data_IF_857074105028
#
_entry.id   IF_857074105028
#
_cell.length_a   1.000
_cell.length_b   1.000
_cell.length_c   1.000
_cell.angle_alpha   90.00
_cell.angle_beta   90.00
_cell.angle_gamma   90.00
#
_symmetry.space_group_name_H-M   'P 1'
#
loop_
_entity.id
_entity.type
_entity.pdbx_description
1 polymer ?
#
# COMPACT_ATOMS: atom_id res chain seq x y z
N UNK A 1 -5.74 -5.78 -14.44
CA UNK A 1 -6.72 -4.77 -13.91
C UNK A 1 -7.66 -4.67 -14.00
N UNK A 2 -8.76 -5.01 -14.96
CA UNK A 2 -9.92 -4.82 -14.96
C UNK A 2 -10.81 -6.06 -14.18
N UNK A 3 -10.57 -6.86 -14.44
CA UNK A 3 -10.82 -8.17 -13.20
C UNK A 3 -10.33 -8.20 -11.90
N UNK A 4 -9.31 -7.58 -11.90
CA UNK A 4 -9.01 -7.39 -9.89
C UNK A 4 -9.90 -6.09 -9.67
N UNK A 5 -10.13 -5.02 -10.10
CA UNK A 5 -10.89 -3.89 -10.24
C UNK A 5 -12.49 -4.49 -10.04
N UNK A 6 -12.99 -5.02 -10.75
CA UNK A 6 -14.48 -5.43 -10.97
C UNK A 6 -14.52 -6.69 -9.95
N UNK A 7 -13.80 -7.51 -9.17
CA UNK A 7 -13.56 -8.23 -8.26
C UNK A 7 -13.91 -7.79 -7.36
N UNK A 8 -13.07 -6.69 -6.69
CA UNK A 8 -13.06 -5.74 -5.77
C UNK A 8 -14.74 -5.00 -5.69
N UNK A 9 -14.72 -4.45 -6.49
CA UNK A 9 -16.28 -3.80 -6.23
C UNK A 9 -17.39 -5.07 -5.87
N UNK A 10 -17.49 -5.91 -6.89
CA UNK A 10 -18.33 -6.98 -6.83
C UNK A 10 -18.43 -8.16 -6.01
N UNK A 11 -17.94 -7.84 -4.76
CA UNK A 11 -17.45 -8.91 -3.83
C UNK A 11 -17.13 -7.81 -2.58
N UNK A 12 -16.59 -7.39 -2.55
CA UNK A 12 -16.25 -5.76 -1.34
C UNK A 12 -16.99 -4.87 -1.28
N UNK A 13 -17.95 -4.32 -2.29
CA UNK A 13 -18.60 -3.48 -2.56
C UNK A 13 -17.34 -1.97 -2.24
N UNK A 14 -16.20 -2.39 -2.89
CA UNK A 14 -15.42 -0.74 -2.70
C UNK A 14 -15.13 0.03 -4.32
N UNK A 15 -15.73 0.95 -3.97
CA UNK A 15 -15.79 2.04 -5.12
C UNK A 15 -14.70 2.96 -5.28
N UNK A 16 -13.40 2.73 -4.56
CA UNK A 16 -12.47 3.97 -4.95
C UNK A 16 -11.54 2.93 -4.31
N UNK A 17 -10.67 2.37 -5.23
CA UNK A 17 -9.19 1.82 -5.32
C UNK A 17 -8.09 1.66 -5.73
N UNK A 18 -6.88 2.07 -5.14
CA UNK A 18 -5.35 2.36 -6.15
C UNK A 18 -4.97 0.33 -5.69
N UNK A 19 -4.49 0.32 -7.27
CA UNK A 19 -4.34 -1.65 -7.15
C UNK A 19 -2.58 -1.47 -7.60
N UNK A 20 -2.01 -2.09 -6.76
CA UNK A 20 -0.22 -2.10 -6.41
C UNK A 20 -0.09 -2.81 -7.60
N UNK A 21 0.92 -2.88 -8.50
CA UNK A 21 1.78 -4.30 -9.04
C UNK A 21 3.32 -3.78 -9.39
N UNK A 22 4.35 -4.84 -9.49
CA UNK A 22 5.59 -4.40 -10.01
C UNK A 22 6.13 -4.54 -11.47
N UNK A 23 5.74 -3.87 -12.78
CA UNK A 23 5.63 -4.31 -14.03
C UNK A 23 7.06 -5.01 -14.43
N UNK A 24 8.09 -5.08 -13.82
CA UNK A 24 9.45 -5.49 -14.14
C UNK A 24 9.64 -6.97 -13.84
N UNK A 25 8.77 -7.41 -12.64
CA UNK A 25 8.51 -8.40 -12.49
C UNK A 25 7.38 -9.49 -13.56
N UNK A 26 6.88 -9.12 -14.62
CA UNK A 26 5.78 -9.00 -15.29
C UNK A 26 6.38 -9.22 -16.62
N UNK A 27 7.80 -8.89 -17.30
CA UNK A 27 8.32 -8.90 -18.14
C UNK A 27 9.07 -9.61 -18.89
N UNK A 28 9.31 -10.56 -18.07
CA UNK A 28 10.10 -12.08 -18.94
C UNK A 28 11.24 -11.83 -18.80
N UNK A 29 11.94 -10.74 -17.89
CA UNK A 29 13.65 -10.45 -17.95
C UNK A 29 13.71 -9.68 -19.62
N UNK A 30 12.90 -8.65 -19.82
CA UNK A 30 12.64 -8.06 -20.83
C UNK A 30 11.89 -8.10 -22.18
N UNK A 31 11.82 -9.34 -22.15
CA UNK A 31 10.84 -10.12 -23.60
C UNK A 31 9.44 -9.09 -23.63
N UNK A 32 8.89 -8.46 -22.92
CA UNK A 32 7.90 -7.80 -22.58
C UNK A 32 8.59 -6.48 -22.41
N UNK A 33 7.59 -5.01 -23.16
CA UNK A 33 8.59 -4.19 -22.82
C UNK A 33 7.32 -3.15 -21.70
N UNK A 34 7.84 -2.32 -20.70
CA UNK A 34 7.36 -2.24 -19.76
C UNK A 34 6.44 -1.42 -20.15
N UNK A 35 6.48 -0.13 -21.00
CA UNK A 35 5.49 0.38 -21.14
C UNK A 35 4.22 -0.42 -22.18
N UNK A 36 4.70 -1.16 -22.39
CA UNK A 36 3.09 -2.15 -22.82
C UNK A 36 2.47 -2.68 -21.40
N UNK A 37 2.97 -3.25 -20.52
CA UNK A 37 2.70 -3.69 -19.60
C UNK A 37 1.70 -3.11 -18.90
N UNK A 38 2.55 -1.47 -18.64
CA UNK A 38 1.56 -0.94 -18.11
C UNK A 38 0.73 0.13 -18.93
N UNK A 39 0.53 0.37 -20.21
CA UNK A 39 -0.25 0.74 -20.86
C UNK A 39 -1.79 -0.36 -20.88
N UNK A 40 -1.17 -1.09 -20.99
CA UNK A 40 -2.39 -2.30 -21.08
C UNK A 40 -2.79 -2.50 -19.54
N UNK A 41 -2.22 -2.35 -18.67
CA UNK A 41 -2.98 -2.13 -17.23
C UNK A 41 -4.01 -0.74 -16.85
N UNK A 42 -3.14 -0.17 -17.48
CA UNK A 42 -4.40 1.30 -17.62
C UNK A 42 -5.61 1.42 -18.50
N UNK A 43 -5.11 0.47 -19.56
CA UNK A 43 -6.35 0.41 -20.69
C UNK A 43 -7.51 -0.20 -19.58
N UNK A 44 -7.23 -1.61 -18.85
CA UNK A 44 -7.78 -2.36 -18.12
C UNK A 44 -8.28 -1.60 -17.05
N UNK A 45 -8.22 -0.56 -16.48
CA UNK A 45 -8.07 0.50 -15.42
C UNK A 45 -9.88 0.75 -15.83
N UNK A 46 -9.09 1.94 -16.90
CA UNK A 46 -10.52 2.61 -17.55
C UNK A 46 -11.31 1.76 -18.17
N UNK A 47 -11.43 1.03 -18.44
CA UNK A 47 -12.52 0.20 -19.03
C UNK A 47 -13.30 -0.35 -17.88
N UNK A 48 -12.41 -0.63 -16.62
CA UNK A 48 -13.56 -1.34 -15.58
C UNK A 48 -14.05 0.08 -14.65
N UNK A 49 -13.51 1.06 -14.47
CA UNK A 49 -14.02 2.70 -14.61
C UNK A 49 -15.16 3.09 -15.44
N UNK A 50 -15.81 2.49 -16.75
CA UNK A 50 -15.89 2.79 -17.53
C UNK A 50 -17.48 1.79 -17.10
N UNK A 51 -17.09 0.76 -17.14
CA UNK A 51 -18.14 -0.30 -16.75
C UNK A 51 -18.82 -0.37 -15.44
N UNK A 52 -18.19 0.36 -14.25
CA UNK A 52 -18.85 0.12 -12.91
C UNK A 52 -18.39 1.51 -12.46
N UNK A 53 -19.76 1.92 -11.31
CA UNK A 53 -19.22 2.98 -10.49
C UNK A 53 -18.27 3.15 -9.80
N UNK A 54 -16.80 2.78 -10.52
CA UNK A 54 -15.84 3.17 -9.27
C UNK A 54 -14.30 3.72 -9.90
N UNK A 55 -13.87 4.68 -8.95
CA UNK A 55 -12.42 5.22 -8.94
C UNK A 55 -11.60 4.44 -8.81
N UNK A 56 -10.22 4.47 -9.61
CA UNK A 56 -9.16 3.59 -9.64
C UNK A 56 -7.97 4.25 -10.03
N UNK A 57 -6.76 3.84 -8.96
CA UNK A 57 -5.38 4.08 -9.71
C UNK A 57 -4.46 3.50 -9.46
N UNK A 58 -2.84 3.27 -10.28
CA UNK A 58 -2.26 2.28 -10.37
C UNK A 58 -1.04 2.87 -9.47
N UNK A 59 -0.52 2.12 -8.49
CA UNK A 59 0.32 2.35 -7.87
C UNK A 59 1.69 1.21 -8.62
N UNK A 60 2.70 1.86 -8.81
CA UNK A 60 4.20 0.96 -9.28
C UNK A 60 4.74 0.58 -8.08
N UNK A 61 5.29 -0.55 -8.18
CA UNK A 61 6.07 -1.32 -7.07
C UNK A 61 7.65 -1.34 -7.79
N UNK A 62 8.72 -0.78 -6.92
CA UNK A 62 9.72 -1.46 -7.08
C UNK A 62 10.10 -2.68 -6.02
N UNK A 63 11.32 -3.08 -6.19
CA UNK A 63 11.36 -4.11 -5.49
C UNK A 63 12.71 -4.51 -4.76
N UNK A 64 12.79 -5.16 -3.71
CA UNK A 64 14.32 -4.62 -2.72
C UNK A 64 15.40 -5.18 -3.15
N UNK A 65 14.97 -6.88 -3.81
CA UNK A 65 15.72 -7.75 -4.71
C UNK A 65 16.54 -6.84 -5.54
N UNK A 66 16.08 -5.87 -6.32
CA UNK A 66 16.17 -5.16 -7.52
C UNK A 66 17.78 -3.59 -7.62
N UNK A 67 18.62 -3.81 -7.98
CA UNK A 67 19.16 -2.90 -8.43
C UNK A 67 18.69 -1.17 -8.73
N UNK A 68 19.54 -0.50 -7.95
CA UNK A 68 19.15 1.03 -7.92
C UNK A 68 18.58 1.50 -9.39
N UNK A 69 19.43 1.11 -10.34
CA UNK A 69 18.92 1.10 -11.65
C UNK A 69 17.45 0.72 -12.16
N UNK A 70 17.40 -0.89 -11.95
CA UNK A 70 15.86 -1.09 -12.12
C UNK A 70 14.90 -0.58 -11.43
N UNK A 71 15.02 0.00 -10.04
CA UNK A 71 14.23 0.52 -9.04
C UNK A 71 14.03 2.29 -9.76
N UNK A 72 15.08 2.60 -10.06
CA UNK A 72 15.11 4.21 -10.95
C UNK A 72 14.11 4.02 -12.25
N UNK A 73 14.47 2.90 -13.07
CA UNK A 73 13.27 2.82 -14.65
C UNK A 73 12.05 2.80 -13.81
N UNK A 74 11.79 1.72 -12.83
CA UNK A 74 10.36 2.11 -12.71
C UNK A 74 9.71 3.06 -12.25
N UNK A 75 10.30 3.96 -11.24
CA UNK A 75 10.23 5.28 -10.73
C UNK A 75 10.02 6.42 -11.87
N UNK A 76 10.97 6.53 -13.09
CA UNK A 76 10.56 7.50 -14.30
C UNK A 76 9.18 6.66 -14.85
N UNK A 77 8.80 5.30 -14.91
CA UNK A 77 7.86 5.17 -15.62
C UNK A 77 6.64 5.62 -15.10
N UNK A 78 6.96 5.26 -13.42
CA UNK A 78 5.64 6.30 -12.75
C UNK A 78 5.73 7.96 -13.01
N UNK A 79 6.02 8.00 -13.35
CA UNK A 79 6.74 9.58 -13.23
C UNK A 79 5.75 10.10 -14.70
N UNK A 80 6.42 9.36 -16.13
CA UNK A 80 5.79 8.88 -17.35
C UNK A 80 4.12 8.79 -17.15
N UNK A 81 3.61 8.03 -16.73
CA UNK A 81 2.45 7.39 -16.85
C UNK A 81 1.33 7.98 -15.43
N UNK A 82 1.88 9.58 -14.76
CA UNK A 82 1.23 9.57 -14.06
C UNK A 82 -0.06 10.49 -14.44
N UNK A 83 -0.14 11.72 -16.13
CA UNK A 83 -1.02 12.10 -16.29
C UNK A 83 -2.10 10.56 -16.72
N UNK A 84 -1.69 9.37 -16.79
CA UNK A 84 -2.44 8.73 -17.24
C UNK A 84 -3.45 7.84 -16.62
N UNK A 85 -3.39 7.82 -15.35
CA UNK A 85 -3.94 7.57 -13.81
C UNK A 85 -3.13 6.13 -13.40
N UNK A 86 -1.27 6.54 -13.39
CA UNK A 86 -0.33 6.30 -12.27
C UNK A 86 -0.58 7.31 -11.40
N UNK A 87 -0.91 6.82 -9.99
CA UNK A 87 -1.25 7.81 -8.98
C UNK A 87 -0.03 7.68 -7.94
N UNK A 88 0.45 6.05 -8.04
CA UNK A 88 1.65 6.54 -6.50
C UNK A 88 2.56 5.83 -7.21
N UNK A 89 4.19 5.78 -6.23
CA UNK A 89 5.09 4.94 -6.03
C UNK A 89 5.17 4.39 -4.82
N UNK A 90 5.60 2.95 -5.24
CA UNK A 90 5.81 1.93 -3.64
C UNK A 90 7.10 1.15 -4.11
N UNK A 91 7.79 0.65 -2.93
CA UNK A 91 8.68 -0.69 -3.00
C UNK A 91 8.02 -1.28 -1.84
N UNK A 92 8.29 -3.46 -2.36
CA UNK A 92 8.13 -4.04 -1.36
C UNK A 92 9.15 -4.94 -1.56
N UNK A 93 8.86 -6.55 -1.64
CA UNK A 93 9.73 -7.84 -1.52
C UNK A 93 10.19 -8.14 -0.29
N UNK A 94 10.78 -8.83 -0.47
CA UNK A 94 11.51 -9.55 1.01
C UNK A 94 13.07 -8.71 0.89
N UNK A 95 13.77 -8.60 2.31
CA UNK A 95 14.71 -7.55 2.84
C UNK A 95 16.19 -8.81 1.79
N UNK A 96 16.98 -7.80 1.53
CA UNK A 96 18.32 -8.35 1.22
C UNK A 96 19.15 -7.41 1.91
N UNK A 97 20.35 -8.60 2.05
CA UNK A 97 21.53 -7.21 2.58
C UNK A 97 22.30 -6.27 2.34
N UNK A 98 21.70 -6.11 0.85
CA UNK A 98 22.27 -5.46 -0.27
C UNK A 98 21.33 -4.25 -0.06
N UNK A 99 19.89 -4.04 0.18
CA UNK A 99 18.98 -2.98 0.27
C UNK A 99 19.46 -1.98 1.17
N UNK A 100 18.88 -0.69 1.07
CA UNK A 100 19.39 0.30 2.06
C UNK A 100 18.03 1.23 1.46
N UNK A 101 17.58 1.84 2.14
CA UNK A 101 16.25 3.10 2.24
C UNK A 101 17.17 3.74 1.52
N UNK A 102 18.05 4.56 2.03
CA UNK A 102 18.65 5.78 1.20
C UNK A 102 19.31 5.16 -0.25
N UNK A 103 18.72 4.21 -1.12
CA UNK A 103 19.11 3.83 -2.41
C UNK A 103 18.18 4.27 -2.91
N UNK A 104 16.98 4.11 -2.53
CA UNK A 104 15.95 4.42 -3.12
C UNK A 104 15.12 6.05 -3.26
N UNK A 105 15.72 7.15 -2.70
CA UNK A 105 15.32 8.54 -2.19
C UNK A 105 15.42 9.01 -3.50
N UNK A 106 16.72 9.01 -4.91
CA UNK A 106 16.73 9.43 -6.01
C UNK A 106 15.39 8.95 -6.45
N UNK A 107 15.17 7.66 -6.60
CA UNK A 107 13.80 6.92 -7.70
C UNK A 107 12.54 8.00 -6.88
N UNK A 108 12.64 7.87 -5.59
CA UNK A 108 11.43 9.03 -4.91
C UNK A 108 11.34 10.52 -5.47
N UNK A 109 12.11 10.71 -5.58
CA UNK A 109 12.47 12.11 -6.14
C UNK A 109 11.76 12.28 -7.33
N UNK A 110 12.07 11.30 -8.10
CA UNK A 110 11.92 11.34 -9.48
C UNK A 110 10.39 11.43 -9.74
N UNK A 111 9.66 10.47 -8.79
CA UNK A 111 8.31 9.94 -8.89
C UNK A 111 7.57 11.60 -8.44
N UNK A 112 8.12 12.27 -7.41
CA UNK A 112 7.72 13.52 -6.73
C UNK A 112 7.67 14.77 -7.52
N UNK A 113 8.13 14.85 -8.89
CA UNK A 113 8.77 15.79 -9.28
C UNK A 113 7.63 15.63 -10.47
N UNK A 114 7.26 14.45 -10.65
CA UNK A 114 6.00 14.23 -11.18
C UNK A 114 4.81 14.35 -10.97
N UNK A 115 4.25 14.94 -9.58
CA UNK A 115 3.07 14.81 -8.82
C UNK A 115 2.79 13.44 -8.56
N UNK A 116 3.58 12.40 -8.55
CA UNK A 116 3.11 10.63 -8.06
C UNK A 116 3.40 10.77 -6.45
N UNK A 117 2.54 10.10 -5.89
CA UNK A 117 2.37 10.08 -4.47
C UNK A 117 3.41 8.78 -3.73
N UNK A 118 3.49 8.83 -2.83
CA UNK A 118 4.31 7.61 -2.45
C UNK A 118 4.09 6.87 -1.23
N UNK A 119 3.93 5.69 -1.47
CA UNK A 119 3.82 4.77 -0.37
C UNK A 119 5.01 3.73 -0.08
N UNK A 120 5.26 3.25 0.71
CA UNK A 120 6.42 2.19 1.35
C UNK A 120 6.22 1.30 2.29
N UNK A 121 5.83 -0.17 1.55
CA UNK A 121 5.59 -1.74 2.68
C UNK A 121 6.86 -1.41 3.49
N UNK A 122 6.40 -1.14 4.76
CA UNK A 122 7.91 -1.53 5.59
C UNK A 122 6.90 -1.74 7.14
N UNK A 123 7.50 -2.55 8.42
CA UNK A 123 6.24 -2.69 9.53
C UNK A 123 6.12 -3.97 9.71
N UNK A 124 5.72 -4.29 8.39
CA UNK A 124 5.17 -5.91 8.74
C UNK A 124 5.65 -6.85 8.98
N UNK A 125 7.16 -7.61 8.09
CA UNK A 125 7.69 -8.30 8.75
C UNK A 125 9.15 -7.88 9.02
N UNK A 126 9.62 -6.50 8.50
CA UNK A 126 10.70 -5.79 8.92
C UNK A 126 10.27 -5.17 10.20
N UNK A 127 11.41 -4.83 10.74
CA UNK A 127 11.56 -3.93 12.16
C UNK A 127 11.09 -2.66 12.26
N UNK A 128 10.32 -2.15 13.36
CA UNK A 128 10.66 -0.84 13.70
C UNK A 128 11.70 0.67 13.33
N UNK A 129 12.91 -0.18 13.18
CA UNK A 129 14.31 0.66 12.67
C UNK A 129 14.15 1.28 11.24
N UNK A 130 13.45 0.09 10.34
CA UNK A 130 13.54 0.39 8.87
C UNK A 130 11.95 1.24 8.82
N UNK A 131 11.23 1.20 9.74
CA UNK A 131 9.86 1.85 9.59
C UNK A 131 10.44 3.70 9.70
N UNK A 132 11.32 3.59 10.99
CA UNK A 132 12.10 4.81 11.04
C UNK A 132 13.25 5.60 9.56
N UNK A 133 13.80 4.42 9.19
CA UNK A 133 15.25 4.56 7.92
C UNK A 133 13.69 5.17 6.96
N UNK A 134 13.08 4.67 6.75
CA UNK A 134 11.64 5.42 6.01
C UNK A 134 11.30 6.79 5.90
N UNK A 135 10.77 7.17 7.12
CA UNK A 135 10.08 8.32 7.67
C UNK A 135 11.49 9.15 7.67
N UNK A 136 12.14 8.85 8.09
CA UNK A 136 13.28 9.96 7.83
C UNK A 136 14.16 10.00 6.58
N UNK A 137 14.08 9.34 6.07
CA UNK A 137 15.05 9.26 4.42
C UNK A 137 13.92 9.86 3.22
N UNK A 138 12.73 9.51 3.70
CA UNK A 138 11.52 9.59 2.56
C UNK A 138 10.16 10.41 2.46
N UNK A 139 10.04 10.32 4.02
CA UNK A 139 8.55 11.30 4.56
C UNK A 139 7.88 10.58 3.32
N UNK A 140 7.23 9.54 4.00
CA UNK A 140 6.30 9.16 2.56
C UNK A 140 5.28 9.75 3.15
N UNK A 141 3.95 9.65 2.68
CA UNK A 141 2.45 9.82 2.27
C UNK A 141 2.11 8.49 3.16
N UNK A 142 1.99 8.02 3.00
CA UNK A 142 1.61 6.25 3.27
C UNK A 142 2.48 5.11 3.68
N UNK A 143 2.32 3.95 4.14
CA UNK A 143 3.05 3.20 4.98
C UNK A 143 1.92 2.05 4.52
N UNK A 144 2.53 0.96 4.09
CA UNK A 144 2.20 -0.26 3.70
C UNK A 144 2.48 -0.96 4.92
N UNK A 145 1.36 -1.75 5.49
CA UNK A 145 1.03 -2.26 6.91
C UNK A 145 1.76 -1.21 8.32
N UNK A 146 3.02 -0.96 8.16
CA UNK A 146 3.18 -0.24 9.28
C UNK A 146 3.01 -0.76 10.95
N UNK A 147 2.36 -1.91 11.05
CA UNK A 147 2.03 -2.94 12.42
C UNK A 147 2.99 -2.47 13.53
N UNK A 148 4.41 -2.78 12.79
CA UNK A 148 5.28 -3.11 13.73
C UNK A 148 6.01 -1.48 14.33
N UNK A 149 5.48 -0.43 13.83
CA UNK A 149 5.62 0.54 14.71
C UNK A 149 5.00 0.59 16.20
N UNK A 150 4.29 0.10 16.28
CA UNK A 150 3.10 -0.16 17.47
C UNK A 150 4.43 -0.89 19.14
N UNK A 151 5.94 -1.32 18.31
CA UNK A 151 6.70 -1.53 19.20
C UNK A 151 7.49 -0.48 19.45
N UNK A 152 7.33 0.58 18.72
CA UNK A 152 7.85 1.89 19.63
C UNK A 152 7.29 3.07 19.65
N UNK A 153 6.99 3.33 20.75
CA UNK A 153 6.55 4.62 20.86
C UNK A 153 6.69 6.08 20.51
N UNK A 154 7.97 6.34 20.48
CA UNK A 154 8.25 7.84 19.68
C UNK A 154 7.91 7.15 18.08
N UNK A 155 7.99 6.26 17.36
CA UNK A 155 7.55 6.46 16.50
C UNK A 155 5.91 6.48 15.77
N UNK A 156 5.61 5.79 16.53
CA UNK A 156 3.72 6.70 16.66
C UNK A 156 3.76 7.63 16.75
N UNK A 157 4.33 8.55 17.70
CA UNK A 157 3.77 9.82 17.92
C UNK A 157 4.31 10.77 16.80
N UNK A 158 5.36 10.17 16.08
CA UNK A 158 6.47 10.72 14.66
C UNK A 158 5.37 10.30 13.74
N UNK A 159 4.64 9.08 13.56
CA UNK A 159 3.79 9.03 12.57
C UNK A 159 2.33 9.71 12.72
N UNK A 160 1.79 9.81 14.09
CA UNK A 160 0.68 10.78 13.83
C UNK A 160 0.86 12.27 13.65
N UNK A 161 2.16 12.85 14.46
CA UNK A 161 2.59 14.04 14.09
C UNK A 161 2.51 14.91 12.09
N UNK A 162 3.34 13.28 11.82
CA UNK A 162 3.01 13.78 10.49
C UNK A 162 2.40 13.19 9.55
N UNK A 163 1.31 12.74 10.07
CA UNK A 163 -0.07 12.89 9.03
C UNK A 163 0.03 11.28 8.12
N UNK A 164 1.19 10.41 8.62
CA UNK A 164 1.30 9.06 7.64
C UNK A 164 0.36 8.46 8.01
N UNK A 165 -0.15 7.80 7.00
CA UNK A 165 -0.89 6.66 6.96
C UNK A 165 -0.75 5.16 6.92
N UNK A 166 -0.99 4.57 7.73
CA UNK A 166 -0.76 3.10 7.85
C UNK A 166 -1.66 2.20 7.09
N UNK A 167 -1.34 1.61 6.13
CA UNK A 167 -2.07 0.88 5.16
C UNK A 167 -2.42 -1.06 5.92
N UNK A 168 -2.96 -0.82 7.00
CA UNK A 168 -3.12 -1.79 7.81
C UNK A 168 -3.96 -3.14 7.18
N UNK A 169 -3.31 -4.42 7.27
CA UNK A 169 -3.93 -5.80 6.38
C UNK A 169 -4.20 -7.01 7.46
N UNK A 170 -5.07 -6.91 8.27
CA UNK A 170 -5.25 -7.81 9.33
C UNK A 170 -5.08 -9.52 9.07
N UNK A 171 -6.04 -9.45 8.04
CA UNK A 171 -5.97 -11.83 7.53
C UNK A 171 -4.53 -11.53 6.68
N UNK A 172 -4.18 -10.72 5.85
CA UNK A 172 -2.40 -10.87 5.74
C UNK A 172 -1.33 -10.88 6.61
N UNK A 173 -1.38 -9.81 8.03
CA UNK A 173 -0.71 -9.84 9.30
C UNK A 173 -0.59 -10.61 9.58
N UNK A 174 -1.50 -11.41 9.91
CA UNK A 174 -1.82 -12.96 10.62
C UNK A 174 -1.13 -14.14 9.45
N UNK A 175 -1.82 -14.18 8.62
CA UNK A 175 -1.33 -15.21 7.29
C UNK A 175 1.00 -14.82 7.45
N UNK A 176 1.25 -13.81 7.21
CA UNK A 176 2.62 -13.71 6.97
C UNK A 176 3.28 -13.79 8.57
N UNK A 177 2.50 -14.05 9.66
CA UNK A 177 2.72 -14.25 11.34
C UNK A 177 3.85 -13.55 11.27
N UNK A 178 3.27 -12.07 11.11
CA UNK A 178 3.26 -10.92 11.37
C UNK A 178 2.87 -10.40 12.82
N UNK A 179 1.80 -10.93 13.07
CA UNK A 179 1.13 -10.91 14.32
C UNK A 179 0.68 -12.26 14.46
N UNK A 180 0.63 -12.92 15.42
CA UNK A 180 0.35 -14.15 16.23
C UNK A 180 -1.23 -14.76 15.97
N UNK A 181 -2.33 -13.82 15.53
CA UNK A 181 -3.35 -14.02 15.88
C UNK A 181 -4.29 -12.84 15.90
N UNK A 182 -5.41 -12.57 16.10
CA UNK A 182 -6.48 -11.51 16.26
C UNK A 182 -6.83 -10.87 17.10
N UNK A 183 -6.01 -11.78 18.53
CA UNK A 183 -5.68 -10.55 19.83
C UNK A 183 -4.77 -9.85 20.23
N UNK A 184 -3.55 -10.15 19.28
CA UNK A 184 -2.31 -9.44 19.26
C UNK A 184 -2.96 -8.13 17.79
N UNK A 185 -3.32 -8.50 17.14
CA UNK A 185 -3.90 -7.28 16.21
C UNK A 185 -4.90 -6.80 16.77
N UNK A 186 -5.61 -7.05 17.57
CA UNK A 186 -6.46 -6.12 18.35
C UNK A 186 -5.89 -4.88 19.43
N UNK A 187 -4.33 -5.89 19.52
CA UNK A 187 -3.01 -4.74 20.81
C UNK A 187 -2.70 -3.76 19.54
N UNK A 188 -2.64 -4.10 18.57
CA UNK A 188 -2.17 -2.86 17.17
C UNK A 188 -3.12 -2.24 16.87
N UNK A 189 -4.12 -2.00 16.85
CA UNK A 189 -5.53 -1.40 16.50
C UNK A 189 -5.72 -0.54 17.52
N UNK A 190 -5.67 -1.31 19.06
CA UNK A 190 -5.64 -0.34 20.15
C UNK A 190 -4.67 1.11 20.53
N UNK A 191 -3.57 0.29 19.97
CA UNK A 191 -2.33 1.19 20.30
C UNK A 191 -2.27 2.25 18.88
N UNK A 192 -2.88 2.04 17.81
CA UNK A 192 -2.74 2.74 16.63
C UNK A 192 -4.09 4.14 17.05
N UNK A 193 -4.96 3.47 17.77
CA UNK A 193 -6.21 4.40 18.03
C UNK A 193 -5.54 5.24 19.10
N UNK A 194 -4.74 4.49 20.46
CA UNK A 194 -4.19 5.48 21.69
C UNK A 194 -3.22 6.80 21.30
N UNK A 195 -2.82 6.17 20.10
CA UNK A 195 -1.86 7.19 19.65
C UNK A 195 -2.06 7.97 18.39
N UNK A 196 -3.42 8.09 18.00
CA UNK A 196 -3.91 8.65 17.00
C UNK A 196 -3.08 8.86 15.25
N UNK A 197 -2.62 7.88 15.13
CA UNK A 197 -2.18 7.17 14.30
C UNK A 197 -3.08 6.94 13.10
N UNK A 198 -3.01 7.97 11.76
CA UNK A 198 -3.97 7.34 10.89
C UNK A 198 -3.52 6.10 10.39
N UNK A 199 -5.04 5.57 10.05
CA UNK A 199 -4.75 3.92 9.35
C UNK A 199 -6.00 3.47 8.72
N UNK A 200 -6.04 2.68 7.55
CA UNK A 200 -6.92 1.79 6.66
C UNK A 200 -6.67 0.89 6.76
N UNK A 201 -7.83 0.05 6.97
CA UNK A 201 -8.09 -1.52 6.79
C UNK A 201 -8.33 -1.93 4.99
N UNK A 202 -7.38 -3.18 4.63
CA UNK A 202 -7.26 -3.15 3.43
C UNK A 202 -6.54 -4.76 3.73
N UNK A 203 -7.24 -5.27 2.18
CA UNK A 203 -6.92 -6.81 2.03
C UNK A 203 -5.87 -7.58 1.37
N UNK A 204 -4.70 -6.53 0.95
CA UNK A 204 -3.80 -6.95 0.44
C UNK A 204 -3.91 -7.38 -0.81
N UNK A 205 -3.57 -9.11 -0.84
CA UNK A 205 -3.69 -9.56 -1.66
C UNK A 205 -4.84 -10.26 -1.65
N UNK A 206 -6.01 -10.06 -2.01
CA UNK A 206 -7.28 -10.62 -1.56
C UNK A 206 -7.49 -11.67 -2.48
N UNK A 207 -7.28 -12.59 -3.76
CA UNK A 207 -7.36 -13.69 -4.79
C UNK A 207 -6.64 -15.03 -3.89
N UNK A 208 -4.83 -14.61 -2.89
CA UNK A 208 -4.01 -15.19 -2.33
C UNK A 208 -4.77 -15.69 -0.86
N UNK A 209 -5.23 -14.71 -0.40
CA UNK A 209 -5.64 -14.42 1.07
C UNK A 209 -6.99 -14.94 1.28
N UNK A 210 -7.62 -14.74 0.54
CA UNK A 210 -8.96 -15.59 0.61
C UNK A 210 -9.59 -14.44 1.16
N UNK A 211 -9.64 -13.05 1.13
CA UNK A 211 -10.23 -12.40 1.77
C UNK A 211 -11.04 -11.10 1.01
N UNK A 212 -11.70 -10.13 1.38
CA UNK A 212 -12.00 -8.67 0.80
C UNK A 212 -12.18 -7.71 1.68
N UNK A 213 -11.71 -6.77 1.43
CA UNK A 213 -11.74 -5.52 2.64
C UNK A 213 -13.16 -5.77 3.20
N UNK A 214 -14.30 -5.44 2.89
CA UNK A 214 -15.36 -6.35 3.51
C UNK A 214 -15.41 -7.19 5.14
N UNK A 215 -14.98 -8.48 4.20
CA UNK A 215 -14.66 -9.40 5.37
C UNK A 215 -13.94 -8.95 6.32
N UNK A 216 -12.78 -8.11 5.91
CA UNK A 216 -11.36 -7.88 6.93
C UNK A 216 -12.80 -6.94 7.75
N UNK A 217 -13.15 -6.13 7.66
CA UNK A 217 -14.37 -5.15 8.74
C UNK A 217 -15.15 -6.23 9.56
N UNK A 218 -16.33 -7.17 8.93
CA UNK A 218 -16.87 -8.24 9.26
C UNK A 218 -16.15 -9.16 10.46
N UNK A 219 -14.89 -9.49 10.30
CA UNK A 219 -14.20 -10.21 11.18
C UNK A 219 -13.66 -9.29 12.36
N UNK A 220 -12.84 -8.04 11.99
CA UNK A 220 -12.91 -6.95 13.15
C UNK A 220 -13.82 -6.79 14.01
N UNK A 221 -15.13 -6.70 13.47
CA UNK A 221 -16.53 -6.35 14.09
C UNK A 221 -16.60 -7.02 14.98
N UNK A 222 -16.66 -9.01 14.55
CA UNK A 222 -17.03 -10.03 14.84
C UNK A 222 -15.93 -10.50 16.14
N UNK A 223 -14.41 -9.97 16.21
CA UNK A 223 -13.83 -9.82 17.01
C UNK A 223 -14.01 -8.99 18.49
N UNK A 224 -14.50 -8.47 18.22
CA UNK A 224 -14.83 -6.96 19.28
C UNK A 224 -13.79 -5.87 19.43
N UNK A 225 -12.71 -5.92 17.83
CA UNK A 225 -11.59 -4.94 17.61
C UNK A 225 -12.07 -3.77 17.34
N UNK A 226 -13.02 -3.39 16.28
CA UNK A 226 -13.30 -2.73 15.83
C UNK A 226 -15.01 -2.74 16.07
N UNK A 227 -15.74 -1.15 16.42
CA UNK A 227 -16.91 -0.90 16.51
C UNK A 227 -17.33 -0.85 15.05
N UNK A 228 -18.65 0.17 14.54
CA UNK A 228 -19.05 0.79 13.54
C UNK A 228 -18.42 2.22 13.59
N UNK A 229 -18.55 2.52 14.33
CA UNK A 229 -17.74 4.03 14.63
C UNK A 229 -16.78 3.93 13.77
N UNK A 230 -15.49 3.14 14.51
CA UNK A 230 -14.27 2.52 13.76
C UNK A 230 -14.22 2.36 12.36
N UNK A 231 -14.85 1.72 11.94
CA UNK A 231 -15.21 1.23 10.47
C UNK A 231 -15.61 3.07 9.45
N UNK A 232 -16.39 3.12 9.96
CA UNK A 232 -16.55 4.64 9.44
C UNK A 232 -15.07 5.86 9.25
N UNK A 233 -14.92 5.61 11.04
CA UNK A 233 -13.45 6.51 10.80
C UNK A 233 -12.46 6.42 9.96
N UNK A 234 -12.20 4.61 9.67
CA UNK A 234 -11.31 4.01 8.90
C UNK A 234 -11.69 4.27 7.65
N UNK A 235 -12.99 4.48 7.52
CA UNK A 235 -13.28 4.67 5.29
C UNK A 235 -13.23 6.13 5.44
N UNK A 236 -13.19 7.06 6.68
CA UNK A 236 -12.88 8.21 5.68
C UNK A 236 -11.74 8.68 6.12
N UNK A 237 -11.13 8.19 6.46
CA UNK A 237 -9.17 8.41 6.67
C UNK A 237 -8.59 7.53 5.54
N UNK A 238 -9.30 6.50 5.00
CA UNK A 238 -9.37 5.95 3.12
C UNK A 238 -9.44 7.02 2.14
N UNK A 239 -10.53 7.85 2.50
CA UNK A 239 -10.86 8.84 1.69
C UNK A 239 -9.86 10.07 1.59
N UNK A 240 -9.49 10.35 2.71
CA UNK A 240 -8.71 11.55 2.93
C UNK A 240 -7.15 11.25 2.60
N UNK A 241 -6.48 9.85 2.48
CA UNK A 241 -5.72 9.52 2.40
C UNK A 241 -5.56 9.02 0.99
N UNK A 242 -6.26 8.77 0.09
CA UNK A 242 -5.88 8.69 -1.56
C UNK A 242 -5.58 9.31 -2.82
N UNK A 243 -4.74 8.85 -3.23
CA UNK A 243 -3.91 9.68 -4.41
C UNK A 243 -4.63 9.85 -5.63
N UNK A 244 -6.04 9.49 -5.57
CA UNK A 244 -6.63 9.64 -6.87
C UNK A 244 -7.31 11.07 -6.34
N UNK A 245 -6.99 11.78 -7.37
CA UNK A 245 -7.50 13.24 -7.86
C UNK A 245 -9.25 13.06 -7.85
#
# INVERSE_FOLDING_TARGET
>A
MHQAISRTYRKGNVRTMEIRFNPMLRNKGGEQDLDKIIFASIVGMKRACLEYPVRAGIILMMDRRFDKEKNMIIAKKAARFAPEGVVGLDIAGPLTDTFHVADIVPAVEVARGAGVRVTIHTGEVTPASEVWDVVKALVPDRIGHGIRATDDPSLLEHLAKNHITLEVCPTSNIQTSAVAGWEEMGGVIAKLKEYHVPFTINSDGPELLGTTVKEEFERLMEKEIMDVEDVVACTGTARAATFIK
#
